data_IF_572812930948
#
_entry.id   IF_572812930948
#
_cell.length_a   1.000
_cell.length_b   1.000
_cell.length_c   1.000
_cell.angle_alpha   90.00
_cell.angle_beta   90.00
_cell.angle_gamma   90.00
#
_symmetry.space_group_name_H-M   'P 1'
#
loop_
_entity.id
_entity.type
_entity.pdbx_description
1 polymer ?
#
# COMPACT_ATOMS: atom_id res chain seq x y z
N UNK A 1 62.32 -46.83 -31.32
CA UNK A 1 61.67 -45.62 -31.75
C UNK A 1 60.22 -45.19 -32.67
N UNK A 2 59.87 -46.28 -33.34
CA UNK A 2 58.12 -46.12 -33.99
C UNK A 2 57.38 -46.53 -33.13
N UNK A 3 57.55 -47.13 -31.90
CA UNK A 3 56.64 -47.53 -31.05
C UNK A 3 56.17 -45.80 -30.12
N UNK A 4 57.11 -45.24 -29.80
CA UNK A 4 56.93 -44.03 -29.21
C UNK A 4 56.03 -42.74 -29.75
N UNK A 5 56.94 -42.86 -31.29
CA UNK A 5 56.14 -41.76 -31.75
C UNK A 5 54.66 -42.18 -32.20
N UNK A 6 53.88 -43.26 -32.35
CA UNK A 6 52.28 -43.50 -32.31
C UNK A 6 51.89 -43.45 -30.69
N UNK A 7 52.82 -43.91 -30.13
CA UNK A 7 51.65 -43.38 -28.43
C UNK A 7 51.82 -41.94 -28.25
N UNK A 8 52.94 -41.35 -28.74
CA UNK A 8 52.92 -39.87 -28.81
C UNK A 8 52.05 -38.56 -29.73
N UNK A 9 51.59 -39.72 -30.90
CA UNK A 9 50.48 -39.47 -31.65
C UNK A 9 48.88 -39.54 -31.58
N UNK A 10 48.97 -40.85 -31.03
CA UNK A 10 47.94 -41.70 -29.97
C UNK A 10 47.56 -40.03 -29.02
N UNK A 11 48.29 -39.79 -28.10
CA UNK A 11 48.08 -38.80 -26.75
C UNK A 11 48.15 -37.63 -27.59
N UNK A 12 48.46 -36.96 -28.56
CA UNK A 12 48.14 -35.84 -29.43
C UNK A 12 46.67 -35.95 -29.28
N UNK A 13 46.10 -36.79 -30.16
CA UNK A 13 44.68 -37.23 -30.32
C UNK A 13 43.79 -36.54 -29.60
N UNK A 14 43.88 -37.44 -28.36
CA UNK A 14 43.26 -37.32 -27.43
C UNK A 14 43.05 -36.32 -26.47
N UNK A 15 44.44 -35.72 -25.97
CA UNK A 15 44.50 -34.26 -25.58
C UNK A 15 43.92 -33.45 -26.65
N UNK A 16 43.86 -33.59 -28.18
CA UNK A 16 43.05 -32.63 -29.04
C UNK A 16 41.57 -32.90 -28.75
N UNK A 17 40.55 -34.01 -28.41
CA UNK A 17 39.41 -34.32 -27.97
C UNK A 17 39.13 -33.88 -27.08
N UNK A 18 39.86 -33.66 -26.10
CA UNK A 18 39.23 -33.58 -24.72
C UNK A 18 39.48 -31.89 -24.17
N UNK A 19 40.58 -30.97 -25.23
CA UNK A 19 40.66 -29.92 -25.97
C UNK A 19 39.61 -29.21 -26.02
N UNK A 20 38.58 -30.13 -27.27
CA UNK A 20 37.96 -29.64 -28.05
C UNK A 20 36.42 -29.83 -27.06
N UNK A 21 35.98 -30.83 -26.28
CA UNK A 21 34.97 -31.49 -25.34
C UNK A 21 34.84 -30.22 -24.31
N UNK A 22 35.97 -29.65 -23.74
CA UNK A 22 36.32 -28.83 -22.59
C UNK A 22 35.78 -27.38 -23.30
N UNK A 23 36.35 -26.91 -24.14
CA UNK A 23 35.93 -26.02 -24.88
C UNK A 23 34.50 -25.84 -25.69
N UNK A 24 33.68 -26.82 -26.21
CA UNK A 24 32.58 -26.89 -26.25
C UNK A 24 31.55 -26.90 -24.79
N UNK A 25 31.89 -27.52 -23.97
CA UNK A 25 31.04 -27.44 -22.48
C UNK A 25 31.21 -26.04 -21.94
N UNK A 26 32.71 -24.98 -22.01
CA UNK A 26 32.99 -24.15 -21.53
C UNK A 26 32.17 -22.91 -22.39
N UNK A 27 31.77 -23.11 -23.54
CA UNK A 27 30.87 -22.10 -24.50
C UNK A 27 29.40 -22.84 -24.47
N UNK A 28 29.14 -23.75 -24.15
CA UNK A 28 27.62 -23.70 -23.58
C UNK A 28 27.59 -23.40 -22.12
N UNK A 29 28.22 -23.47 -20.85
CA UNK A 29 28.21 -22.78 -20.06
C UNK A 29 28.30 -21.18 -19.53
N UNK A 30 29.22 -20.70 -20.63
CA UNK A 30 28.40 -18.80 -21.16
C UNK A 30 27.88 -18.63 -21.92
N UNK A 31 26.82 -19.43 -22.65
CA UNK A 31 26.06 -19.16 -23.18
C UNK A 31 24.52 -18.74 -22.17
N UNK A 32 24.46 -20.42 -21.19
CA UNK A 32 23.46 -20.63 -19.92
C UNK A 32 24.03 -19.65 -18.76
N UNK A 33 25.38 -19.01 -18.98
CA UNK A 33 25.62 -17.88 -17.81
C UNK A 33 24.91 -16.27 -18.51
N UNK A 34 25.20 -16.30 -19.78
CA UNK A 34 24.62 -14.70 -20.42
C UNK A 34 23.36 -14.86 -20.08
N UNK A 35 22.63 -15.59 -20.90
CA UNK A 35 21.10 -16.16 -20.36
C UNK A 35 20.43 -15.69 -19.03
N UNK A 36 21.35 -15.96 -18.08
CA UNK A 36 20.71 -16.02 -16.75
C UNK A 36 20.75 -14.37 -16.20
N UNK A 37 22.30 -14.09 -16.78
CA UNK A 37 22.42 -12.32 -16.15
C UNK A 37 21.18 -11.31 -16.71
N UNK A 38 21.16 -11.98 -17.98
CA UNK A 38 20.12 -10.76 -19.24
C UNK A 38 18.45 -11.26 -18.28
N UNK A 39 18.36 -12.49 -17.71
CA UNK A 39 17.04 -12.51 -17.32
C UNK A 39 17.19 -11.79 -15.71
N UNK A 40 18.34 -11.74 -15.21
CA UNK A 40 18.12 -11.16 -13.85
C UNK A 40 18.16 -9.68 -13.85
N UNK A 41 18.50 -9.06 -14.78
CA UNK A 41 18.97 -7.97 -15.51
C UNK A 41 17.24 -6.92 -15.52
N UNK A 42 16.56 -7.98 -16.22
CA UNK A 42 14.96 -7.72 -16.92
C UNK A 42 14.37 -7.79 -15.42
N UNK A 43 14.18 -8.79 -14.84
CA UNK A 43 13.53 -9.04 -13.69
C UNK A 43 14.22 -7.85 -12.40
N UNK A 44 15.29 -7.70 -12.08
CA UNK A 44 15.64 -6.65 -11.71
C UNK A 44 14.75 -5.13 -11.97
N UNK A 45 14.61 -4.89 -13.39
CA UNK A 45 13.96 -3.79 -13.74
C UNK A 45 12.65 -4.05 -13.47
N UNK A 46 11.93 -5.54 -14.35
CA UNK A 46 10.73 -5.06 -13.93
C UNK A 46 10.15 -4.78 -12.37
N UNK A 47 10.80 -5.39 -11.55
CA UNK A 47 10.69 -5.17 -9.66
C UNK A 47 11.17 -3.41 -9.56
N UNK A 48 11.70 -3.31 -10.17
CA UNK A 48 11.88 -1.68 -9.92
C UNK A 48 10.65 -0.68 -10.40
N UNK A 49 10.08 -1.14 -11.54
CA UNK A 49 9.02 -0.49 -12.20
C UNK A 49 7.93 -0.88 -11.46
N UNK A 50 7.51 -1.92 -10.99
CA UNK A 50 6.40 -2.45 -9.95
C UNK A 50 6.67 -1.54 -8.92
N UNK A 51 7.75 -1.81 -8.38
CA UNK A 51 7.85 -1.05 -7.23
C UNK A 51 7.75 0.92 -6.74
N UNK A 52 8.01 1.33 -8.13
CA UNK A 52 7.57 2.79 -8.14
C UNK A 52 6.21 2.88 -8.47
N UNK A 53 5.69 1.51 -8.93
CA UNK A 53 4.07 1.82 -8.89
C UNK A 53 2.79 1.59 -7.93
N UNK A 54 3.93 0.94 -6.90
CA UNK A 54 3.54 0.46 -5.25
C UNK A 54 3.46 2.22 -4.98
N UNK A 55 4.90 2.46 -4.38
CA UNK A 55 4.74 3.63 -3.33
C UNK A 55 4.40 4.73 -4.22
N UNK A 56 3.75 4.96 -5.94
CA UNK A 56 3.09 5.69 -5.89
C UNK A 56 1.39 5.92 -5.68
N UNK A 57 0.99 4.68 -5.44
CA UNK A 57 -0.41 3.84 -5.55
C UNK A 57 -0.54 4.13 -3.85
N UNK A 58 0.51 4.07 -3.01
CA UNK A 58 0.79 3.96 -1.74
C UNK A 58 0.62 5.58 -1.42
N UNK A 59 1.10 6.21 -1.90
CA UNK A 59 0.93 7.08 -1.72
C UNK A 59 -0.16 8.00 -1.86
N UNK A 60 -0.79 8.50 -2.91
CA UNK A 60 -2.19 8.19 -3.33
C UNK A 60 -2.98 7.97 -2.42
N UNK A 61 -3.21 6.59 -1.78
CA UNK A 61 -3.62 6.49 -1.04
C UNK A 61 -4.00 6.10 0.88
N UNK A 62 -2.64 7.00 0.74
CA UNK A 62 -2.35 7.77 2.61
C UNK A 62 -2.94 9.33 2.09
N UNK A 63 -2.88 9.82 1.12
CA UNK A 63 -3.51 11.08 1.06
C UNK A 63 -4.99 11.09 1.06
N UNK A 64 -5.52 10.15 0.47
CA UNK A 64 -7.04 9.99 0.28
C UNK A 64 -7.63 9.65 1.54
N UNK A 65 -6.69 9.25 2.22
CA UNK A 65 -7.40 8.68 3.80
C UNK A 65 -7.61 9.83 4.50
N UNK A 66 -6.33 10.44 4.20
CA UNK A 66 -5.68 11.84 5.18
C UNK A 66 -6.84 12.73 4.83
N UNK A 67 -7.12 13.38 3.61
CA UNK A 67 -8.61 14.15 2.99
C UNK A 67 -9.78 13.32 3.81
N UNK A 68 -9.91 12.51 3.64
CA UNK A 68 -11.14 11.99 4.53
C UNK A 68 -11.16 11.67 6.01
N UNK A 69 -10.32 11.98 6.38
CA UNK A 69 -10.25 12.27 7.85
C UNK A 69 -10.36 13.46 8.43
N UNK A 70 -10.24 14.06 7.63
CA UNK A 70 -10.17 15.71 7.49
C UNK A 70 -11.79 16.06 7.05
N UNK A 71 -11.91 15.42 6.52
CA UNK A 71 -13.52 16.25 6.10
C UNK A 71 -14.58 15.19 6.72
N UNK A 72 -14.36 14.02 7.48
CA UNK A 72 -15.19 13.48 8.70
C UNK A 72 -15.20 14.44 10.12
N UNK A 73 -14.02 14.99 10.28
CA UNK A 73 -14.56 15.56 11.35
C UNK A 73 -14.93 16.62 11.20
N UNK A 74 -14.63 17.33 9.86
CA UNK A 74 -15.14 18.81 9.60
C UNK A 74 -17.26 18.40 9.73
N UNK A 75 -17.46 17.24 8.85
CA UNK A 75 -18.55 16.90 8.92
C UNK A 75 -19.34 16.66 10.58
N UNK A 76 -18.53 16.28 11.12
CA UNK A 76 -19.03 15.72 12.85
C UNK A 76 -19.28 17.13 13.08
N UNK A 77 -18.48 18.37 13.39
CA UNK A 77 -18.29 19.63 13.80
C UNK A 77 -19.74 19.96 13.54
N UNK A 78 -19.73 20.28 11.98
CA UNK A 78 -20.93 20.91 11.30
C UNK A 78 -22.22 20.37 11.65
N UNK A 79 -22.55 19.07 11.86
CA UNK A 79 -23.80 18.26 12.14
C UNK A 79 -24.16 18.90 13.67
N UNK A 80 -22.68 18.84 14.10
CA UNK A 80 -22.69 19.09 15.89
C UNK A 80 -23.24 20.72 16.13
N UNK A 81 -23.20 21.54 15.18
CA UNK A 81 -23.05 23.02 14.86
C UNK A 81 -25.09 23.41 14.99
N UNK A 82 -25.23 22.61 14.11
CA UNK A 82 -26.19 22.50 13.30
C UNK A 82 -27.73 22.26 13.89
N UNK A 83 -27.16 21.12 14.91
CA UNK A 83 -28.13 20.61 15.88
C UNK A 83 -28.33 21.30 16.97
N UNK A 84 -26.97 22.18 17.40
CA UNK A 84 -27.28 22.77 18.52
C UNK A 84 -28.24 24.04 18.45
N UNK A 85 -27.42 24.53 17.03
CA UNK A 85 -28.07 26.17 16.54
C UNK A 85 -29.64 25.80 16.08
N UNK A 86 -30.30 24.58 15.58
CA UNK A 86 -31.68 24.13 15.27
C UNK A 86 -32.20 24.14 16.83
N UNK A 87 -31.51 23.20 17.91
CA UNK A 87 -32.14 23.19 19.65
C UNK A 87 -32.93 24.30 20.16
N UNK A 88 -31.48 25.42 19.43
CA UNK A 88 -31.73 26.98 20.10
C UNK A 88 -32.91 27.86 19.84
N UNK A 89 -32.66 27.51 18.53
CA UNK A 89 -33.87 28.06 17.65
C UNK A 89 -35.35 27.55 18.25
N UNK A 90 -35.48 26.52 18.38
CA UNK A 90 -36.32 25.80 18.80
C UNK A 90 -36.94 26.16 20.03
N UNK A 91 -35.97 26.84 21.12
CA UNK A 91 -36.45 27.48 22.42
C UNK A 91 -36.91 28.49 22.12
N UNK A 92 -36.16 29.44 21.35
CA UNK A 92 -36.30 30.63 21.30
C UNK A 92 -38.03 31.00 20.58
N UNK A 93 -38.23 29.76 19.59
CA UNK A 93 -39.71 30.11 19.19
C UNK A 93 -40.85 29.72 20.23
N UNK A 94 -40.23 28.92 20.68
CA UNK A 94 -41.11 28.41 22.09
C UNK A 94 -41.80 29.04 23.20
N UNK A 95 -40.34 30.18 23.23
CA UNK A 95 -40.38 31.29 24.25
C UNK A 95 -41.63 32.37 23.90
N UNK A 96 -41.13 32.75 22.19
CA UNK A 96 -42.53 33.70 21.99
C UNK A 96 -44.00 33.40 21.90
N UNK A 97 -43.93 31.70 22.22
CA UNK A 97 -45.46 31.48 22.53
C UNK A 97 -45.74 31.29 23.91
N UNK A 98 -44.70 30.88 24.65
CA UNK A 98 -44.67 30.47 26.20
C UNK A 98 -43.80 31.11 27.06
N UNK A 99 -43.71 32.65 27.32
CA UNK A 99 -42.53 33.28 27.93
C UNK A 99 -42.50 33.16 28.99
N UNK A 100 -43.32 32.15 29.88
CA UNK A 100 -43.40 32.64 31.32
C UNK A 100 -43.15 31.16 31.42
N UNK A 101 -42.13 30.32 30.52
CA UNK A 101 -42.24 28.83 30.83
C UNK A 101 -40.64 28.84 31.09
N UNK A 102 -39.94 28.38 32.37
CA UNK A 102 -38.74 27.95 32.47
C UNK A 102 -38.29 26.92 31.68
N UNK A 103 -37.28 27.37 30.46
CA UNK A 103 -36.19 26.43 29.68
C UNK A 103 -35.47 26.73 30.25
N UNK A 104 -34.76 26.58 31.08
CA UNK A 104 -33.22 26.34 31.53
C UNK A 104 -32.79 25.02 32.09
N UNK A 105 -34.29 24.25 31.95
CA UNK A 105 -33.67 22.85 32.04
C UNK A 105 -33.45 21.82 31.02
N UNK A 106 -33.93 22.29 29.62
CA UNK A 106 -33.77 21.91 28.41
C UNK A 106 -31.87 22.21 28.12
N UNK A 107 -31.71 21.06 27.58
CA UNK A 107 -30.36 21.03 26.85
C UNK A 107 -30.13 19.88 26.10
N UNK A 108 -29.56 20.45 24.78
CA UNK A 108 -30.03 19.54 23.41
C UNK A 108 -28.64 18.15 23.46
N UNK A 109 -27.91 18.29 25.01
CA UNK A 109 -27.19 16.92 25.56
C UNK A 109 -27.64 16.05 26.22
N UNK A 110 -28.78 16.36 26.86
CA UNK A 110 -29.37 16.04 27.64
C UNK A 110 -30.50 14.04 27.24
N UNK A 111 -30.27 13.14 27.63
CA UNK A 111 -31.14 12.09 27.61
C UNK A 111 -32.36 12.38 27.65
N UNK A 112 -33.18 11.54 27.08
CA UNK A 112 -35.25 11.76 27.48
C UNK A 112 -35.61 10.22 27.85
N UNK A 113 -35.79 9.89 29.03
CA UNK A 113 -36.63 8.90 29.26
C UNK A 113 -38.01 8.78 29.81
N UNK A 114 -38.53 8.47 29.29
CA UNK A 114 -40.32 8.40 29.62
C UNK A 114 -41.05 10.07 29.45
N UNK A 115 -40.20 10.73 28.62
CA UNK A 115 -41.16 11.80 28.84
C UNK A 115 -40.21 13.04 29.52
N UNK A 116 -39.53 12.40 30.33
CA UNK A 116 -38.48 13.53 31.23
C UNK A 116 -37.16 13.87 30.94
N UNK A 117 -36.21 14.58 30.92
CA UNK A 117 -34.83 15.15 31.01
C UNK A 117 -34.09 14.03 32.24
N UNK A 118 -33.68 13.09 32.09
CA UNK A 118 -32.17 12.57 32.65
C UNK A 118 -31.14 13.28 32.92
N UNK A 119 -30.69 13.17 33.73
CA UNK A 119 -29.02 13.20 33.68
C UNK A 119 -27.97 12.32 33.51
N UNK A 120 -27.45 12.23 32.45
CA UNK A 120 -26.14 11.16 32.53
C UNK A 120 -25.89 10.69 34.02
N UNK A 121 -25.34 9.90 34.34
CA UNK A 121 -24.86 8.96 34.94
C UNK A 121 -23.04 8.76 34.64
#
# INVERSE_FOLDING_TARGET
MQNMRQELDDAKFHMSDEVYEISHDRDDFLEKLQRTVEDYARHREERQVANRGWESTESMLQNKVSTLDVALEAAKDEVSRSFVDGFNGAIEQFKVLQPNVDTSPLDPFKSVVDGKIVDEE
#
